data_IF_829564584468
#
_entry.id   IF_829564584468
#
_cell.length_a   1.000
_cell.length_b   1.000
_cell.length_c   1.000
_cell.angle_alpha   90.00
_cell.angle_beta   90.00
_cell.angle_gamma   90.00
#
_symmetry.space_group_name_H-M   'P 1'
#
loop_
_entity.id
_entity.type
_entity.pdbx_description
1 polymer ?
#
# COMPACT_ATOMS: atom_id res chain seq x y z
N UNK A 1 -26.21 16.81 -17.34
CA UNK A 1 -25.34 16.18 -17.19
C UNK A 1 -23.60 16.62 -17.50
N UNK A 2 -23.58 17.66 -16.85
CA UNK A 2 -21.94 18.61 -16.76
C UNK A 2 -20.77 17.57 -17.22
N UNK A 3 -19.92 17.60 -17.93
CA UNK A 3 -18.43 17.11 -17.78
C UNK A 3 -18.09 18.02 -16.34
N UNK A 4 -18.05 17.14 -15.37
CA UNK A 4 -17.15 17.52 -14.44
C UNK A 4 -16.05 16.61 -14.47
N UNK A 5 -15.31 17.36 -14.37
CA UNK A 5 -13.33 16.57 -14.92
C UNK A 5 -13.55 15.20 -14.20
N UNK A 6 -13.23 14.32 -14.81
CA UNK A 6 -13.08 12.73 -14.42
C UNK A 6 -11.53 12.73 -14.18
N UNK A 7 -10.75 13.31 -12.90
CA UNK A 7 -9.55 12.92 -12.78
C UNK A 7 -9.28 11.43 -13.06
N UNK A 8 -8.55 11.09 -14.18
CA UNK A 8 -7.74 9.81 -14.21
C UNK A 8 -6.64 9.69 -13.71
N UNK A 9 -6.94 8.70 -12.25
CA UNK A 9 -5.85 8.48 -11.87
C UNK A 9 -5.59 7.18 -12.07
N UNK A 10 -4.14 7.33 -12.84
CA UNK A 10 -3.26 6.09 -13.67
C UNK A 10 -2.48 5.75 -12.72
N UNK A 11 -1.82 4.71 -12.46
CA UNK A 11 -0.64 4.02 -11.51
C UNK A 11 0.35 4.43 -12.05
N UNK A 12 1.37 4.94 -12.54
CA UNK A 12 2.81 4.95 -13.14
C UNK A 12 4.11 4.39 -12.25
N UNK A 13 4.77 3.65 -13.01
CA UNK A 13 6.08 2.87 -12.99
C UNK A 13 6.91 3.68 -12.12
N UNK A 14 7.08 5.23 -12.48
CA UNK A 14 7.47 5.68 -11.73
C UNK A 14 7.11 6.43 -10.60
N UNK A 15 6.14 5.90 -10.15
CA UNK A 15 5.37 6.44 -8.71
C UNK A 15 5.68 5.50 -7.61
N UNK A 16 5.84 4.34 -8.39
CA UNK A 16 5.86 2.60 -8.10
C UNK A 16 7.84 2.74 -7.33
N UNK A 17 7.84 3.17 -8.55
CA UNK A 17 9.74 3.45 -7.91
C UNK A 17 9.76 3.85 -7.06
N UNK A 18 9.42 5.12 -7.21
CA UNK A 18 9.78 6.37 -6.09
C UNK A 18 9.44 6.11 -4.68
N UNK A 19 8.12 5.35 -4.58
CA UNK A 19 7.30 4.82 -3.12
C UNK A 19 8.24 3.77 -2.96
N UNK A 20 8.29 2.34 -3.47
CA UNK A 20 8.95 1.85 -3.40
C UNK A 20 10.87 1.44 -2.94
N UNK A 21 11.39 2.73 -3.29
CA UNK A 21 12.65 2.72 -3.21
C UNK A 21 12.87 3.81 -1.98
N UNK A 22 11.38 3.65 -0.81
CA UNK A 22 11.86 4.51 0.25
C UNK A 22 12.07 2.92 1.09
N UNK A 23 10.72 1.91 1.16
CA UNK A 23 10.86 1.03 1.86
C UNK A 23 12.35 -0.13 1.31
N UNK A 24 12.17 0.05 0.41
CA UNK A 24 13.31 -1.62 -0.31
C UNK A 24 14.28 -1.05 -0.46
N UNK A 25 14.89 0.27 -0.06
CA UNK A 25 16.19 0.63 -0.94
C UNK A 25 16.11 1.33 -1.91
N UNK A 26 17.14 2.84 -1.98
CA UNK A 26 17.45 3.63 -3.11
C UNK A 26 17.78 3.35 -4.13
N UNK A 27 18.51 2.33 -4.14
CA UNK A 27 19.28 1.20 -5.47
C UNK A 27 17.98 0.47 -6.28
N UNK A 28 16.97 0.41 -6.13
CA UNK A 28 15.71 -0.23 -6.39
C UNK A 28 15.38 0.25 -7.75
N UNK A 29 15.53 -0.37 -8.85
CA UNK A 29 15.05 -0.51 -10.36
C UNK A 29 13.69 -1.15 -10.34
N UNK A 30 12.73 -0.40 -11.05
CA UNK A 30 11.32 -1.04 -11.85
C UNK A 30 11.78 -1.43 -12.49
N UNK A 31 11.93 -2.82 -13.26
CA UNK A 31 11.76 -2.96 -14.68
C UNK A 31 10.38 -3.20 -15.30
N UNK A 32 9.08 -3.35 -14.42
CA UNK A 32 7.72 -4.36 -15.42
C UNK A 32 6.69 -3.69 -14.26
N UNK A 33 5.73 -3.30 -14.59
CA UNK A 33 4.32 -3.00 -13.92
C UNK A 33 3.33 -4.11 -14.52
N UNK A 34 2.73 -5.52 -13.90
CA UNK A 34 1.12 -5.44 -14.43
C UNK A 34 0.58 -4.99 -13.34
N UNK A 35 -1.14 -4.86 -14.04
CA UNK A 35 -1.91 -4.46 -13.29
C UNK A 35 -3.14 -4.88 -13.88
N UNK A 36 -3.76 -5.66 -12.95
CA UNK A 36 -5.56 -5.60 -13.12
C UNK A 36 -5.83 -5.30 -11.39
N UNK A 37 -7.52 -4.99 -11.89
CA UNK A 37 -8.42 -5.04 -11.41
C UNK A 37 -8.47 -5.86 -10.20
N UNK A 38 -8.39 -6.01 -8.64
CA UNK A 38 -8.55 -7.38 -8.08
C UNK A 38 -9.71 -7.01 -6.98
N UNK A 39 -10.87 -6.39 -7.99
CA UNK A 39 -12.35 -6.65 -7.35
C UNK A 39 -12.83 -6.99 -8.82
N UNK A 40 -14.38 -7.30 -8.62
CA UNK A 40 -15.30 -7.48 -9.45
C UNK A 40 -16.17 -6.09 -9.89
N UNK A 41 -16.85 -5.73 -10.75
CA UNK A 41 -17.23 -4.25 -11.09
C UNK A 41 -18.30 -3.87 -10.07
N UNK A 42 -18.20 -3.29 -9.19
CA UNK A 42 -19.46 -2.72 -8.17
C UNK A 42 -18.68 -3.29 -7.20
N UNK A 43 -17.78 -4.09 -6.72
CA UNK A 43 -17.04 -4.10 -5.45
C UNK A 43 -16.36 -3.07 -4.78
N UNK A 44 -16.29 -2.03 -5.90
CA UNK A 44 -15.19 -1.14 -5.14
C UNK A 44 -15.76 0.02 -5.18
N UNK A 45 -16.70 0.61 -4.21
CA UNK A 45 -17.72 1.59 -4.33
C UNK A 45 -16.69 2.66 -3.84
N UNK A 46 -16.25 2.50 -3.11
CA UNK A 46 -15.09 3.81 -2.09
C UNK A 46 -13.74 3.79 -2.66
N UNK A 47 -13.97 2.88 -3.46
CA UNK A 47 -11.89 3.00 -4.31
C UNK A 47 -11.57 2.56 -5.42
N UNK A 48 -10.48 2.60 -6.13
CA UNK A 48 -9.94 1.30 -6.91
C UNK A 48 -9.07 0.45 -6.19
N UNK A 49 -9.60 -0.53 -6.48
CA UNK A 49 -8.61 -1.64 -5.67
C UNK A 49 -7.88 -2.29 -7.23
N UNK A 50 -6.47 -2.25 -6.91
CA UNK A 50 -5.61 -3.28 -8.04
C UNK A 50 -5.05 -4.12 -7.55
N UNK A 51 -4.36 -5.01 -8.41
CA UNK A 51 -3.67 -6.41 -7.95
C UNK A 51 -2.97 -5.88 -8.81
N UNK A 52 -1.45 -5.38 -8.06
CA UNK A 52 0.21 -5.01 -9.12
C UNK A 52 0.78 -6.09 -8.88
N UNK A 53 1.49 -6.31 -9.75
CA UNK A 53 2.80 -7.43 -9.58
C UNK A 53 3.81 -5.93 -10.28
N UNK A 54 4.84 -5.99 -9.57
CA UNK A 54 6.03 -5.33 -9.54
C UNK A 54 7.62 -6.07 -9.78
N UNK A 55 7.72 -5.76 -11.02
CA UNK A 55 8.97 -6.49 -11.28
C UNK A 55 10.04 -5.71 -11.03
N UNK A 56 11.28 -5.82 -10.38
CA UNK A 56 12.60 -4.75 -9.92
C UNK A 56 13.80 -5.94 -9.60
N UNK A 57 15.13 -4.92 -10.01
CA UNK A 57 15.94 -5.50 -9.51
C UNK A 57 17.04 -4.93 -7.97
N UNK A 58 17.79 -5.24 -7.41
CA UNK A 58 18.79 -4.55 -6.84
C UNK A 58 19.78 -4.23 -7.22
N UNK A 59 20.47 -3.01 -7.54
CA UNK A 59 21.78 -3.21 -8.01
C UNK A 59 22.71 -3.59 -7.94
N UNK A 60 22.82 -3.82 -6.35
CA UNK A 60 24.31 -5.12 -6.33
C UNK A 60 23.97 -6.37 -6.37
N UNK A 61 22.68 -6.78 -6.59
CA UNK A 61 22.43 -8.20 -7.12
C UNK A 61 21.75 -8.57 -8.71
N UNK A 62 21.58 -8.15 -9.27
CA UNK A 62 21.28 -8.05 -10.43
C UNK A 62 20.17 -9.52 -10.43
N UNK A 63 19.27 -9.44 -9.22
CA UNK A 63 18.25 -9.92 -9.43
C UNK A 63 16.81 -10.14 -9.80
N UNK A 64 16.12 -10.53 -10.57
CA UNK A 64 15.12 -10.10 -10.41
C UNK A 64 13.55 -10.16 -9.68
N UNK A 65 13.15 -9.29 -8.82
CA UNK A 65 12.37 -9.91 -8.06
C UNK A 65 11.27 -9.97 -8.43
N UNK A 66 10.12 -10.09 -8.17
CA UNK A 66 8.71 -10.05 -8.17
C UNK A 66 7.99 -9.65 -6.72
N UNK A 67 6.69 -8.69 -7.18
CA UNK A 67 6.41 -8.24 -5.57
C UNK A 67 5.11 -8.08 -6.02
N UNK A 68 3.94 -9.12 -5.70
CA UNK A 68 2.84 -8.86 -5.53
C UNK A 68 2.06 -7.78 -4.42
N UNK A 69 1.56 -6.77 -4.73
CA UNK A 69 0.71 -5.56 -4.10
C UNK A 69 -0.61 -5.53 -4.58
N UNK A 70 -1.04 -5.18 -3.46
CA UNK A 70 -2.29 -4.19 -3.74
C UNK A 70 -2.30 -3.09 -3.60
N UNK A 71 -2.57 -2.13 -4.68
CA UNK A 71 -2.69 -0.65 -4.75
C UNK A 71 -4.15 -0.55 -4.69
N UNK A 72 -4.62 0.45 -3.89
CA UNK A 72 -5.89 1.76 -3.12
C UNK A 72 -5.43 2.94 -3.25
N UNK A 73 -6.35 3.30 -4.86
CA UNK A 73 -7.08 4.48 -5.29
C UNK A 73 -7.86 5.39 -4.85
N UNK A 74 -7.74 6.40 -4.92
CA UNK A 74 -9.42 7.40 -4.73
C UNK A 74 -10.06 7.80 -5.88
N UNK A 75 -11.53 7.34 -5.80
CA UNK A 75 -12.56 7.29 -6.84
C UNK A 75 -12.05 7.80 -7.65
N UNK A 76 -12.45 7.72 -8.71
CA UNK A 76 -12.22 8.56 -10.39
C UNK A 76 -13.41 9.77 -10.26
N UNK A 77 -14.51 9.79 -9.55
CA UNK A 77 -15.87 10.39 -9.71
C UNK A 77 -15.53 11.46 -8.40
N UNK A 78 -15.83 12.28 -8.94
CA UNK A 78 -15.05 13.86 -7.83
C UNK A 78 -16.98 13.27 -7.09
N UNK A 79 -17.72 13.12 -6.95
CA UNK A 79 -19.44 13.02 -6.64
C UNK A 79 -18.80 11.96 -5.43
N UNK A 80 -18.42 10.65 -5.75
CA UNK A 80 -18.03 9.44 -5.04
C UNK A 80 -17.07 10.18 -3.60
N UNK A 81 -16.39 10.99 -4.18
CA UNK A 81 -14.90 11.36 -3.43
C UNK A 81 -15.47 12.62 -2.55
N UNK A 82 -16.98 13.09 -2.55
CA UNK A 82 -16.99 13.55 -1.64
C UNK A 82 -18.30 12.95 -0.87
N UNK A 83 -18.91 12.17 -1.18
CA UNK A 83 -20.17 11.18 -0.83
C UNK A 83 -18.95 10.41 0.57
N UNK A 84 -17.78 9.67 0.12
CA UNK A 84 -16.87 9.31 0.90
C UNK A 84 -16.11 9.90 1.68
N UNK A 85 -16.23 10.72 1.74
CA UNK A 85 -15.36 12.55 2.12
C UNK A 85 -13.47 11.47 1.98
N UNK A 86 -12.88 11.68 1.03
CA UNK A 86 -11.89 10.61 0.82
C UNK A 86 -10.67 11.45 1.51
N UNK A 87 -10.58 12.95 1.46
CA UNK A 87 -9.60 13.64 2.32
C UNK A 87 -9.59 13.40 3.84
N UNK A 88 -10.02 12.36 4.26
CA UNK A 88 -10.34 12.21 5.81
C UNK A 88 -9.97 10.44 5.73
N UNK A 89 -11.00 9.69 4.79
CA UNK A 89 -11.12 8.44 5.26
C UNK A 89 -9.90 7.68 4.95
N UNK A 90 -9.24 8.34 3.70
CA UNK A 90 -8.00 7.63 3.06
C UNK A 90 -7.06 7.71 3.72
N UNK A 91 -6.62 8.78 4.60
CA UNK A 91 -5.98 9.74 5.46
C UNK A 91 -6.05 9.05 7.25
N UNK A 92 -6.92 8.49 7.56
CA UNK A 92 -7.76 7.77 9.02
C UNK A 92 -6.73 6.28 8.46
N UNK A 93 -7.05 5.79 7.48
CA UNK A 93 -6.69 4.49 6.56
C UNK A 93 -4.80 4.93 6.92
N UNK A 94 -4.07 5.66 5.96
CA UNK A 94 -2.84 5.58 6.20
C UNK A 94 -2.36 5.86 7.44
N UNK A 95 -2.69 6.34 8.49
CA UNK A 95 -2.24 6.92 9.79
C UNK A 95 -3.19 5.78 10.87
N UNK A 96 -3.48 4.86 10.45
CA UNK A 96 -4.10 3.14 11.44
C UNK A 96 -2.54 2.17 10.73
N UNK A 97 -2.11 2.31 9.59
CA UNK A 97 -1.13 1.59 9.37
C UNK A 97 0.30 2.69 10.04
N UNK A 98 0.37 3.27 9.80
CA UNK A 98 1.61 4.29 9.93
C UNK A 98 1.66 4.46 11.20
N UNK A 99 0.74 5.01 11.88
CA UNK A 99 0.84 6.02 13.35
C UNK A 99 0.17 3.86 14.66
N UNK A 100 -0.61 3.80 14.26
CA UNK A 100 -1.48 3.20 15.37
C UNK A 100 -0.97 1.51 15.51
N UNK A 101 -0.76 1.06 14.14
CA UNK A 101 -0.48 -0.34 14.29
C UNK A 101 0.63 -0.26 15.11
N UNK A 102 2.12 0.35 15.03
CA UNK A 102 3.32 -0.08 15.27
C UNK A 102 2.96 0.41 16.90
N UNK A 103 2.38 1.43 17.67
CA UNK A 103 1.94 1.78 18.91
C UNK A 103 0.93 0.56 19.74
N UNK A 104 -0.10 -0.16 18.65
CA UNK A 104 -0.84 -1.06 18.87
C UNK A 104 0.17 -2.48 19.23
N UNK A 105 0.93 -2.52 18.36
CA UNK A 105 2.08 -3.94 18.48
C UNK A 105 3.02 -3.41 19.92
N UNK A 106 3.57 -2.27 19.81
CA UNK A 106 4.05 -2.29 20.99
C UNK A 106 3.67 -1.92 22.70
N UNK A 107 2.72 -1.66 22.65
CA UNK A 107 1.27 -1.73 23.60
C UNK A 107 1.51 -3.16 24.08
N UNK A 108 1.69 -3.97 23.14
CA UNK A 108 1.16 -5.52 23.57
C UNK A 108 2.43 -5.95 24.28
N UNK A 109 3.64 -5.53 23.44
CA UNK A 109 5.21 -5.79 23.78
C UNK A 109 5.35 -5.16 25.63
N UNK A 110 5.07 -4.00 25.87
CA UNK A 110 4.84 -3.30 27.35
C UNK A 110 4.45 -3.74 28.09
N UNK A 111 3.51 -4.84 27.58
CA UNK A 111 2.27 -5.91 28.42
C UNK A 111 2.64 -6.89 28.83
N UNK A 112 3.87 -7.23 28.26
CA UNK A 112 4.63 -8.89 28.50
C UNK A 112 3.57 -9.96 27.60
N UNK A 113 2.96 -9.41 26.66
CA UNK A 113 2.02 -10.42 26.08
C UNK A 113 3.53 -11.30 24.68
N UNK A 114 3.42 -12.79 24.53
CA UNK A 114 4.31 -13.48 24.04
C UNK A 114 3.92 -13.22 22.73
N UNK A 115 4.67 -13.10 21.47
CA UNK A 115 4.11 -13.39 20.33
C UNK A 115 3.26 -13.83 19.77
N UNK A 116 3.17 -15.49 19.96
CA UNK A 116 2.05 -15.91 19.69
C UNK A 116 0.17 -15.88 20.15
N UNK A 117 0.30 -15.03 21.17
CA UNK A 117 -0.70 -14.05 21.85
C UNK A 117 -0.98 -12.95 21.11
N UNK A 118 -0.29 -12.25 20.59
CA UNK A 118 -0.06 -11.13 19.97
C UNK A 118 -1.64 -11.25 19.22
N UNK A 119 -2.58 -10.16 19.13
CA UNK A 119 -3.78 -9.27 18.06
C UNK A 119 -2.91 -8.84 17.04
N UNK A 120 -2.76 -10.08 16.40
CA UNK A 120 -2.15 -9.61 14.65
C UNK A 120 -3.57 -8.84 13.58
N UNK A 121 -4.10 -7.61 14.19
CA UNK A 121 -5.62 -7.68 13.36
C UNK A 121 -5.67 -6.71 12.18
N UNK A 122 -4.08 -5.94 12.07
CA UNK A 122 -3.48 -4.78 10.87
C UNK A 122 -2.90 -5.98 9.71
N UNK A 123 -3.35 -5.69 8.52
CA UNK A 123 -2.31 -6.13 7.41
C UNK A 123 -1.14 -5.94 7.31
N UNK A 124 -0.32 -6.97 7.76
CA UNK A 124 1.10 -6.72 7.19
C UNK A 124 1.57 -6.05 6.32
N UNK A 125 1.60 -5.01 5.77
CA UNK A 125 1.83 -4.10 4.84
C UNK A 125 3.38 -4.12 5.08
N UNK A 126 3.96 -4.53 4.02
CA UNK A 126 5.14 -4.07 4.39
C UNK A 126 5.95 -3.05 4.43
N UNK A 127 5.71 -2.95 5.44
CA UNK A 127 7.20 -1.83 5.78
C UNK A 127 8.08 -2.72 6.73
N UNK A 128 8.87 -3.15 5.49
CA UNK A 128 10.15 -4.24 6.00
C UNK A 128 10.74 -3.47 7.75
N UNK A 129 10.50 -4.05 8.51
CA UNK A 129 11.10 -4.30 9.88
C UNK A 129 12.61 -4.09 9.68
N UNK A 130 13.40 -3.31 10.11
CA UNK A 130 14.77 -3.05 10.09
C UNK A 130 15.17 -4.44 11.16
N UNK A 131 14.64 -5.03 11.75
CA UNK A 131 15.42 -6.03 13.23
C UNK A 131 14.75 -7.75 12.83
N UNK A 132 14.78 -8.28 11.76
CA UNK A 132 14.84 -9.53 11.40
C UNK A 132 16.29 -9.76 10.19
N UNK A 133 17.61 -9.43 10.68
CA UNK A 133 18.86 -9.84 10.47
C UNK A 133 19.55 -10.42 11.85
N UNK A 134 18.98 -11.64 12.37
CA UNK A 134 19.87 -11.55 13.42
C UNK A 134 19.94 -13.12 13.91
N UNK A 135 19.97 -13.92 13.02
CA UNK A 135 20.23 -15.26 12.61
C UNK A 135 20.59 -15.83 11.70
#
# INVERSE_FOLDING_TARGET
MSSEDKINVELKKEDLQKLLSQELGSDLIVKNVIIAPLTKPGDNYGSTILAVEVYYYNQENNYLHKLPIVAKLVPESPFLRKVFNIEITFNKEVRAYTLVAPEFHKLQEEKGISENEMLDVFLNIMVHDPISKMI
#
